data_IF_217161544808
#
_entry.id   IF_217161544808
#
_cell.length_a   1.000
_cell.length_b   1.000
_cell.length_c   1.000
_cell.angle_alpha   90.00
_cell.angle_beta   90.00
_cell.angle_gamma   90.00
#
_symmetry.space_group_name_H-M   'P 1'
#
loop_
_entity.id
_entity.type
_entity.pdbx_description
1 polymer ?
#
# COMPACT_ATOMS: atom_id res chain seq x y z
N UNK A 1 -1.16 -30.06 1.28
CA UNK A 1 -2.86 -30.01 0.74
C UNK A 1 -3.54 -28.62 1.43
N UNK A 2 -3.63 -29.35 2.79
CA UNK A 2 -4.17 -28.44 3.41
C UNK A 2 -4.06 -26.98 3.79
N UNK A 3 -2.48 -27.21 3.90
CA UNK A 3 -2.28 -25.38 3.80
C UNK A 3 -2.89 -24.27 2.65
N UNK A 4 -2.78 -24.80 1.31
CA UNK A 4 -2.92 -24.36 0.31
C UNK A 4 -4.59 -23.79 0.60
N UNK A 5 -5.42 -24.69 1.01
CA UNK A 5 -6.66 -24.73 1.04
C UNK A 5 -7.10 -23.63 1.72
N UNK A 6 -6.11 -23.63 3.43
CA UNK A 6 -6.65 -22.47 4.67
C UNK A 6 -6.26 -21.19 3.52
N UNK A 7 -5.29 -21.19 3.19
CA UNK A 7 -4.74 -19.90 1.88
C UNK A 7 -5.75 -19.15 1.75
N UNK A 8 -6.18 -19.96 0.79
CA UNK A 8 -7.44 -19.70 -0.36
C UNK A 8 -8.74 -19.19 0.71
N UNK A 9 -9.41 -20.02 1.51
CA UNK A 9 -10.41 -19.90 2.65
C UNK A 9 -10.57 -18.32 3.06
N UNK A 10 -8.92 -17.95 3.82
CA UNK A 10 -8.57 -16.94 4.35
C UNK A 10 -8.87 -15.60 3.52
N UNK A 11 -8.02 -16.13 2.50
CA UNK A 11 -8.49 -15.02 1.10
C UNK A 11 -9.56 -14.69 0.86
N UNK A 12 -10.58 -15.54 0.80
CA UNK A 12 -12.15 -15.68 0.74
C UNK A 12 -13.18 -14.97 1.93
N UNK A 13 -12.31 -15.40 2.70
CA UNK A 13 -13.45 -14.60 3.99
C UNK A 13 -12.34 -13.04 4.22
N UNK A 14 -11.78 -12.98 4.39
CA UNK A 14 -10.78 -11.28 4.48
C UNK A 14 -11.45 -10.73 3.15
N UNK A 15 -11.09 -10.89 2.13
CA UNK A 15 -12.07 -10.27 1.06
C UNK A 15 -10.57 -9.82 0.27
N UNK A 16 -10.41 -8.81 -1.02
CA UNK A 16 -9.26 -8.63 -1.66
C UNK A 16 -9.42 -7.02 -0.78
N UNK A 17 -8.16 -7.00 -0.18
CA UNK A 17 -7.51 -5.24 0.36
C UNK A 17 -7.18 -4.64 -0.38
N UNK A 18 -7.65 -3.07 -0.71
CA UNK A 18 -6.86 -2.41 -2.48
C UNK A 18 -6.17 -1.16 -1.48
N UNK A 19 -4.84 -1.43 -1.54
CA UNK A 19 -4.19 -0.21 -1.03
C UNK A 19 -3.50 0.33 -1.92
N UNK A 20 -3.54 1.85 -1.34
CA UNK A 20 -2.72 3.03 -3.05
C UNK A 20 -2.17 3.56 -1.36
N UNK A 21 -0.84 3.32 -2.78
CA UNK A 21 0.06 4.38 -1.96
C UNK A 21 0.17 5.87 -2.57
N UNK A 22 0.05 7.18 -2.21
CA UNK A 22 0.57 8.42 -2.82
C UNK A 22 1.62 9.13 -2.04
N UNK A 23 2.55 9.36 -3.03
CA UNK A 23 3.73 10.12 -2.90
C UNK A 23 3.78 11.52 -3.38
N UNK A 24 4.67 12.34 -2.99
CA UNK A 24 5.53 13.66 -4.06
C UNK A 24 5.79 13.24 -5.17
N UNK A 25 6.57 12.03 -5.35
CA UNK A 25 7.40 11.23 -6.21
C UNK A 25 7.77 10.09 -5.94
N UNK A 26 7.79 9.37 -7.18
CA UNK A 26 8.22 8.15 -6.89
C UNK A 26 9.60 8.40 -8.53
N UNK A 27 9.96 7.47 -8.02
CA UNK A 27 11.43 7.01 -8.90
C UNK A 27 12.30 6.09 -8.91
N UNK A 28 13.01 5.74 -9.71
CA UNK A 28 13.91 4.06 -9.92
C UNK A 28 15.06 4.53 -8.91
N UNK A 29 15.45 3.55 -8.30
CA UNK A 29 16.24 3.36 -6.93
C UNK A 29 17.59 3.26 -7.55
N UNK A 30 18.90 4.05 -8.04
CA UNK A 30 19.94 4.32 -8.23
C UNK A 30 21.05 3.53 -7.62
N UNK A 31 21.86 2.75 -7.69
CA UNK A 31 23.03 2.23 -6.18
C UNK A 31 24.01 3.20 -6.50
N UNK A 32 24.41 4.38 -7.39
CA UNK A 32 24.91 5.36 -7.43
C UNK A 32 24.59 6.49 -6.61
N UNK A 33 23.20 7.05 -7.20
CA UNK A 33 22.44 8.37 -6.40
C UNK A 33 21.77 7.97 -5.38
N UNK A 34 21.37 6.80 -5.02
CA UNK A 34 20.17 6.58 -3.89
C UNK A 34 18.65 6.73 -4.32
N UNK A 35 17.78 6.18 -3.48
CA UNK A 35 16.25 6.23 -3.93
C UNK A 35 16.16 7.63 -4.63
N UNK A 36 15.53 7.73 -5.81
CA UNK A 36 15.38 8.78 -6.59
C UNK A 36 13.51 8.85 -6.22
N UNK A 37 13.37 9.51 -5.06
CA UNK A 37 11.37 9.57 -4.92
C UNK A 37 11.64 9.94 -3.78
N UNK A 38 10.63 9.84 -3.03
CA UNK A 38 9.88 10.21 -1.68
C UNK A 38 9.93 8.75 -0.70
N UNK A 39 10.92 9.11 -0.20
CA UNK A 39 11.18 7.77 1.25
C UNK A 39 9.87 7.26 1.91
N UNK A 40 9.35 8.07 2.48
CA UNK A 40 8.52 7.60 3.22
C UNK A 40 6.85 7.11 2.21
N UNK A 41 6.63 7.69 1.01
CA UNK A 41 6.42 6.75 0.10
C UNK A 41 6.80 5.69 -0.46
N UNK A 42 8.14 5.07 -0.58
CA UNK A 42 8.65 3.85 -0.35
C UNK A 42 9.14 3.61 0.51
N UNK A 43 8.66 3.63 1.57
CA UNK A 43 8.15 3.04 2.68
C UNK A 43 7.43 2.54 3.15
N UNK A 44 6.13 3.44 2.77
CA UNK A 44 4.80 3.01 2.98
C UNK A 44 4.54 1.64 1.70
N UNK A 45 5.04 2.21 0.55
CA UNK A 45 4.71 0.70 -0.69
C UNK A 45 5.27 -0.59 0.05
N UNK A 46 6.16 -0.28 0.37
CA UNK A 46 7.53 -1.70 0.77
C UNK A 46 6.27 -2.60 1.87
N UNK A 47 5.95 -1.49 2.36
CA UNK A 47 4.82 -2.10 4.29
C UNK A 47 3.76 -2.75 3.43
N UNK A 48 2.98 -2.18 2.29
CA UNK A 48 1.98 -2.95 1.55
C UNK A 48 2.23 -3.82 0.83
N UNK A 49 3.49 -4.32 0.26
CA UNK A 49 3.51 -5.10 -0.32
C UNK A 49 4.13 -6.83 0.32
N UNK A 50 4.44 -6.11 1.27
CA UNK A 50 4.91 -7.21 2.68
C UNK A 50 3.67 -7.43 3.55
N UNK A 51 2.40 -7.11 3.17
CA UNK A 51 1.14 -7.27 4.11
C UNK A 51 0.76 -8.90 4.01
N UNK A 52 0.47 -9.32 5.12
CA UNK A 52 -0.03 -10.53 5.49
C UNK A 52 -1.31 -10.98 4.72
N UNK A 53 -1.65 -10.09 3.72
CA UNK A 53 -3.04 -10.19 3.47
C UNK A 53 -3.33 -10.75 1.87
N UNK A 54 -3.48 -12.12 2.06
CA UNK A 54 -3.13 -13.09 0.33
C UNK A 54 -4.28 -12.15 -0.40
N UNK A 55 -4.01 -11.71 -1.40
CA UNK A 55 -4.99 -11.10 -2.91
C UNK A 55 -5.47 -10.17 -2.49
N UNK A 56 -4.63 -9.03 -1.68
CA UNK A 56 -3.92 -7.25 -1.78
C UNK A 56 -3.72 -7.43 -2.88
N UNK A 57 -4.33 -5.67 -3.48
CA UNK A 57 -4.21 -5.26 -4.37
C UNK A 57 -3.33 -3.76 -4.36
N UNK A 58 -2.03 -3.65 -4.70
CA UNK A 58 -1.63 -2.25 -4.20
C UNK A 58 -0.85 -1.57 -5.71
N UNK A 59 -1.54 -0.53 -5.68
CA UNK A 59 -1.12 0.78 -6.37
C UNK A 59 -0.47 1.85 -5.63
N UNK A 60 0.71 2.41 -6.61
CA UNK A 60 1.42 3.28 -6.05
C UNK A 60 1.76 4.87 -6.96
N UNK A 61 1.61 5.87 -6.58
CA UNK A 61 1.89 7.08 -7.89
C UNK A 61 1.46 8.38 -7.04
N UNK A 62 1.41 9.33 -7.41
CA UNK A 62 1.68 10.92 -7.16
C UNK A 62 0.13 11.15 -7.39
N UNK A 63 -0.01 11.89 -6.50
CA UNK A 63 -1.31 12.57 -6.90
C UNK A 63 -2.19 12.64 -8.03
N UNK A 64 -3.65 12.50 -8.07
CA UNK A 64 -3.49 12.54 -9.53
C UNK A 64 -3.34 11.54 -10.62
N UNK A 65 -3.16 10.80 -10.55
CA UNK A 65 -2.24 9.83 -11.23
C UNK A 65 -3.42 9.39 -11.67
N UNK A 66 -3.70 8.75 -13.10
CA UNK A 66 -4.47 8.17 -13.87
C UNK A 66 -4.47 7.05 -14.04
N UNK A 67 -3.12 6.88 -14.08
CA UNK A 67 -2.64 5.14 -14.76
C UNK A 67 -3.61 3.88 -14.07
N UNK A 68 -3.87 4.11 -12.37
CA UNK A 68 -4.64 2.69 -12.19
C UNK A 68 -5.51 3.78 -11.46
N UNK A 69 -6.82 2.89 -11.67
CA UNK A 69 -8.18 3.51 -10.74
C UNK A 69 -7.99 4.08 -9.47
N UNK A 70 -7.22 2.44 -8.63
CA UNK A 70 -7.36 2.67 -7.02
C UNK A 70 -6.80 4.12 -6.57
N UNK A 71 -5.94 4.62 -7.42
CA UNK A 71 -5.00 6.38 -7.04
C UNK A 71 -6.24 7.50 -7.61
N UNK A 72 -7.36 7.14 -7.99
CA UNK A 72 -8.39 8.74 -8.19
C UNK A 72 -8.76 8.85 -7.01
N UNK A 73 -8.40 10.19 -7.07
CA UNK A 73 -9.26 11.40 -5.70
C UNK A 73 -8.23 10.64 -4.31
N UNK A 74 -7.01 10.27 -4.57
CA UNK A 74 -6.58 10.26 -2.95
C UNK A 74 -4.95 11.15 -3.47
N UNK A 75 -5.28 12.18 -1.99
CA UNK A 75 -4.73 13.62 -2.28
C UNK A 75 -3.92 13.13 -1.25
N UNK A 76 -2.21 13.93 -1.06
CA UNK A 76 -0.98 13.37 0.17
C UNK A 76 -2.17 14.29 1.67
N UNK A 77 -1.54 13.45 2.69
CA UNK A 77 -2.10 14.33 4.03
C UNK A 77 -0.98 15.06 4.51
N UNK A 78 -1.25 16.13 4.35
CA UNK A 78 -0.85 17.20 5.22
C UNK A 78 0.48 17.69 4.53
N UNK A 79 0.28 17.23 2.41
CA UNK A 79 1.70 17.19 1.93
C UNK A 79 2.89 16.18 2.29
N UNK A 80 1.89 15.09 2.99
CA UNK A 80 3.25 14.21 2.80
C UNK A 80 2.40 12.91 2.37
N UNK A 81 3.65 11.31 1.67
CA UNK A 81 3.11 10.35 1.45
C UNK A 81 2.37 10.00 2.19
N UNK A 82 0.82 9.25 1.78
CA UNK A 82 0.01 8.30 2.50
C UNK A 82 -0.54 6.91 2.07
N UNK A 83 -1.07 6.42 2.49
CA UNK A 83 -1.40 4.90 2.68
C UNK A 83 -3.05 5.10 2.70
N UNK A 84 -3.61 4.32 1.69
CA UNK A 84 -5.05 4.07 1.51
C UNK A 84 -5.40 2.65 1.63
N UNK A 85 -6.15 2.37 2.61
CA UNK A 85 -6.56 0.75 2.96
C UNK A 85 -8.01 0.49 2.45
N UNK A 86 -8.19 -0.15 1.49
CA UNK A 86 -9.54 0.05 1.52
C UNK A 86 -10.51 -0.97 1.02
N UNK A 87 -11.59 -1.33 1.10
CA UNK A 87 -12.32 -2.84 0.94
C UNK A 87 -13.70 -2.33 0.37
N UNK A 88 -13.84 -2.57 -1.10
CA UNK A 88 -14.98 -2.43 -1.23
C UNK A 88 -15.48 -0.73 -1.95
N UNK A 89 -14.63 -0.18 -2.35
CA UNK A 89 -14.24 1.42 -2.62
C UNK A 89 -14.39 2.22 -1.70
N UNK A 90 -14.54 1.84 -0.27
CA UNK A 90 -14.26 2.60 0.95
C UNK A 90 -13.28 2.05 1.60
N UNK A 91 -12.80 3.42 2.29
CA UNK A 91 -11.20 3.41 2.69
C UNK A 91 -11.22 4.04 3.98
N UNK A 92 -10.82 3.36 4.38
CA UNK A 92 -10.53 3.89 6.23
C UNK A 92 -9.83 5.14 6.00
N UNK A 93 -9.66 5.80 7.16
CA UNK A 93 -8.75 7.03 7.35
C UNK A 93 -7.12 6.81 6.77
N UNK A 94 -6.58 7.99 5.78
CA UNK A 94 -5.59 7.05 5.09
C UNK A 94 -4.45 7.81 6.35
N UNK A 95 -3.11 7.03 6.71
CA UNK A 95 -2.23 7.46 7.31
C UNK A 95 -0.66 7.57 6.64
N UNK A 96 -0.47 8.23 7.03
CA UNK A 96 1.16 8.63 7.02
C UNK A 96 2.18 7.68 7.60
N UNK A 97 1.97 6.72 8.79
CA UNK A 97 2.72 6.83 9.37
C UNK A 97 2.72 4.91 8.77
N UNK A 98 3.93 4.31 8.51
CA UNK A 98 4.51 2.85 8.78
C UNK A 98 3.76 2.03 9.48
N UNK A 99 4.10 2.26 10.77
CA UNK A 99 3.78 1.59 11.72
C UNK A 99 2.22 1.29 11.89
N UNK A 100 1.31 2.36 11.99
CA UNK A 100 0.26 2.08 11.88
C UNK A 100 -0.39 1.46 10.86
N UNK A 101 0.14 1.58 9.41
CA UNK A 101 0.10 0.95 8.22
C UNK A 101 -0.05 -0.71 8.32
N UNK A 102 1.49 -0.65 8.90
CA UNK A 102 2.02 -2.51 9.82
C UNK A 102 0.78 -2.81 10.19
N UNK A 103 0.78 -1.97 11.56
CA UNK A 103 -0.30 -2.67 12.41
C UNK A 103 -2.22 -3.34 11.53
N UNK A 104 -2.30 -2.36 10.83
CA UNK A 104 -3.55 -2.96 9.91
C UNK A 104 -3.41 -3.74 8.99
N UNK A 105 -2.23 -4.06 8.27
CA UNK A 105 -2.09 -4.66 7.11
C UNK A 105 -1.88 -6.10 7.72
N UNK A 106 -1.27 -6.57 8.97
CA UNK A 106 0.09 -7.28 9.66
C UNK A 106 0.89 -7.30 8.74
N UNK A 107 1.65 -6.50 8.87
CA UNK A 107 3.23 -6.94 8.05
C UNK A 107 4.00 -6.29 9.45
N UNK A 108 5.03 -8.05 9.51
CA UNK A 108 6.26 -7.32 10.66
C UNK A 108 7.38 -7.85 9.63
N UNK A 109 8.27 -6.97 10.57
CA UNK A 109 9.54 -7.20 10.48
C UNK A 109 9.83 -8.81 10.53
N UNK A 110 10.54 -9.73 9.47
CA UNK A 110 10.77 -10.81 9.85
C UNK A 110 12.68 -10.94 9.98
#
# INVERSE_FOLDING_TARGET
FIGWGLAVAEAVLDGPREIAVVGPSFGPVDPASGPAGDVRAAELHRTALLATAPGAVVAAGTPGSDEFPLLADRPLVAGQAAAYVCRHFVCAAPTTEVTALKSELGAFDR
#
